data_IF_269024720596
#
_entry.id   IF_269024720596
#
_cell.length_a   1.000
_cell.length_b   1.000
_cell.length_c   1.000
_cell.angle_alpha   90.00
_cell.angle_beta   90.00
_cell.angle_gamma   90.00
#
_symmetry.space_group_name_H-M   'P 1'
#
loop_
_entity.id
_entity.type
_entity.pdbx_description
1 polymer ?
#
# COMPACT_ATOMS: atom_id res chain seq x y z
N UNK A 1 20.94 6.63 38.80
CA UNK A 1 19.57 6.18 38.25
C UNK A 1 19.74 4.76 37.62
N UNK A 2 19.11 4.05 37.88
CA UNK A 2 18.80 2.44 37.71
C UNK A 2 18.71 1.96 36.40
N UNK A 3 17.52 2.25 35.60
CA UNK A 3 16.81 1.94 34.26
C UNK A 3 17.50 2.45 32.92
N UNK A 4 17.52 1.92 31.88
CA UNK A 4 17.54 2.39 30.69
C UNK A 4 16.04 1.75 30.06
N UNK A 5 15.71 3.25 29.30
CA UNK A 5 14.82 2.98 27.97
C UNK A 5 14.70 1.94 26.95
N UNK A 6 13.47 1.39 26.94
CA UNK A 6 13.89 0.32 25.25
C UNK A 6 12.51 0.98 24.22
N UNK A 7 12.55 1.49 23.79
CA UNK A 7 11.53 2.33 22.87
C UNK A 7 11.90 1.61 21.59
N UNK A 8 10.53 0.98 20.84
CA UNK A 8 10.06 0.17 19.53
C UNK A 8 9.22 1.75 18.86
N UNK A 9 9.49 1.34 17.89
CA UNK A 9 8.52 2.07 16.49
C UNK A 9 8.32 0.95 15.75
N UNK A 10 6.47 1.38 15.09
CA UNK A 10 6.65 0.88 14.31
C UNK A 10 5.83 2.05 12.84
N UNK A 11 6.13 2.27 11.77
CA UNK A 11 5.72 2.95 10.76
C UNK A 11 5.44 2.44 9.49
N UNK A 12 4.61 2.94 9.36
CA UNK A 12 3.74 2.78 7.84
C UNK A 12 4.08 3.98 6.42
N UNK A 13 4.81 3.77 5.89
CA UNK A 13 4.86 5.20 4.94
C UNK A 13 4.10 4.61 3.63
N UNK A 14 2.85 5.23 2.89
CA UNK A 14 2.45 5.11 1.68
C UNK A 14 3.05 5.57 0.33
N UNK A 15 3.17 4.35 -0.14
CA UNK A 15 4.09 4.52 -1.53
C UNK A 15 2.77 5.61 -2.46
N UNK A 16 3.81 6.79 -3.03
CA UNK A 16 2.81 7.88 -4.13
C UNK A 16 2.55 7.15 -5.04
N UNK A 17 2.42 6.16 -5.27
CA UNK A 17 2.06 5.13 -6.84
C UNK A 17 0.97 5.86 -7.30
N UNK A 18 0.32 5.62 -8.97
CA UNK A 18 -1.10 6.05 -9.50
C UNK A 18 -1.57 4.44 -9.36
N UNK A 19 -1.37 3.76 -9.17
CA UNK A 19 -2.55 2.55 -8.98
C UNK A 19 -2.30 1.44 -7.66
N UNK A 20 -3.41 1.18 -7.55
CA UNK A 20 -2.94 0.17 -6.08
C UNK A 20 -1.86 -1.05 -6.23
N UNK A 21 -1.57 -1.43 -5.68
CA UNK A 21 -0.55 -2.57 -5.12
C UNK A 21 -0.91 -3.92 -6.10
N UNK A 22 -2.27 -4.26 -6.11
CA UNK A 22 -2.45 -5.64 -6.55
C UNK A 22 -3.71 -5.47 -8.00
N UNK A 23 -3.94 -4.70 -8.40
CA UNK A 23 -4.93 -3.72 -9.41
C UNK A 23 -4.76 -2.86 -10.08
N UNK A 24 -5.59 -2.22 -11.01
CA UNK A 24 -5.26 -0.94 -11.72
C UNK A 24 -5.89 0.29 -11.03
N UNK A 25 -6.61 0.05 -9.91
CA UNK A 25 -7.56 1.46 -9.15
C UNK A 25 -6.73 2.09 -8.77
N UNK A 26 -7.21 3.62 -9.29
CA UNK A 26 -6.69 4.27 -8.46
C UNK A 26 -5.93 4.70 -6.84
N UNK A 27 -5.35 5.26 -6.75
CA UNK A 27 -4.76 5.34 -5.20
C UNK A 27 -5.38 6.77 -4.88
N UNK A 28 -5.43 8.15 -5.36
CA UNK A 28 -5.44 9.42 -5.49
C UNK A 28 -6.86 9.20 -4.39
N UNK A 29 -6.23 10.41 -3.59
CA UNK A 29 -7.59 10.79 -2.36
C UNK A 29 -8.66 11.43 -2.65
N UNK A 30 -9.46 11.33 -1.72
CA UNK A 30 -11.07 11.49 -2.13
C UNK A 30 -11.32 10.56 -2.66
N UNK A 31 -12.71 11.16 -3.58
CA UNK A 31 -13.79 9.83 -4.41
C UNK A 31 -14.92 10.19 -3.58
N UNK A 32 -15.97 9.58 -4.37
CA UNK A 32 -17.08 9.21 -3.12
C UNK A 32 -16.92 7.63 -3.11
N UNK A 33 -17.98 7.27 -1.83
CA UNK A 33 -17.52 5.97 -1.13
C UNK A 33 -17.58 4.75 -2.35
N UNK A 34 -16.60 4.04 -2.17
CA UNK A 34 -16.54 2.68 -3.22
C UNK A 34 -16.18 2.73 -4.62
N UNK A 35 -15.74 4.27 -5.00
CA UNK A 35 -15.63 4.66 -6.68
C UNK A 35 -14.15 4.04 -6.98
N UNK A 36 -13.47 4.26 -5.64
CA UNK A 36 -11.97 3.24 -6.55
C UNK A 36 -11.32 2.21 -6.39
N UNK A 37 -12.51 1.63 -6.50
CA UNK A 37 -12.91 0.06 -6.29
C UNK A 37 -12.86 -0.86 -7.45
N UNK A 38 -12.65 -2.07 -7.82
CA UNK A 38 -12.59 -2.99 -8.57
C UNK A 38 -13.03 -4.47 -8.03
N UNK A 39 -13.28 -5.81 -7.93
CA UNK A 39 -12.77 -7.29 -8.01
C UNK A 39 -11.80 -7.41 -7.33
N UNK A 40 -11.26 -7.28 -7.72
CA UNK A 40 -9.51 -7.73 -7.44
C UNK A 40 -9.55 -6.95 -5.71
N UNK A 41 -9.54 -5.42 -5.67
CA UNK A 41 -9.54 -4.97 -3.86
C UNK A 41 -10.61 -4.89 -3.35
N UNK A 42 -11.75 -5.74 -3.95
CA UNK A 42 -13.27 -6.04 -3.19
C UNK A 42 -13.37 -7.46 -2.34
N UNK A 43 -11.78 -8.10 -2.86
CA UNK A 43 -11.81 -9.59 -2.85
C UNK A 43 -13.08 -10.36 -3.21
N UNK A 44 -13.54 -10.26 -4.23
CA UNK A 44 -14.82 -11.04 -5.10
C UNK A 44 -14.37 -12.65 -5.14
N UNK A 45 -14.92 -13.68 -5.26
CA UNK A 45 -14.25 -14.83 -6.03
C UNK A 45 -13.93 -14.77 -7.34
N UNK A 46 -12.76 -15.57 -7.72
CA UNK A 46 -12.43 -16.17 -9.23
C UNK A 46 -11.26 -14.78 -9.56
N UNK A 47 -10.88 -13.65 -8.76
CA UNK A 47 -9.99 -12.69 -8.50
C UNK A 47 -8.74 -13.02 -8.64
N UNK A 48 -7.73 -12.27 -9.20
CA UNK A 48 -5.92 -12.58 -9.37
C UNK A 48 -5.30 -11.29 -8.75
N UNK A 49 -4.56 -10.90 -8.01
CA UNK A 49 -3.30 -10.14 -7.86
C UNK A 49 -2.65 -9.92 -8.98
N UNK A 50 -2.30 -8.69 -9.11
CA UNK A 50 -1.49 -8.39 -10.41
C UNK A 50 -0.50 -7.43 -9.67
N UNK A 51 0.81 -7.58 -9.32
CA UNK A 51 2.00 -6.78 -8.79
C UNK A 51 2.12 -5.84 -9.30
N UNK A 52 2.21 -4.16 -8.33
CA UNK A 52 2.20 -3.24 -9.05
C UNK A 52 4.24 -2.84 -9.23
N UNK A 53 4.68 -2.71 -10.74
CA UNK A 53 6.15 -3.03 -10.64
C UNK A 53 6.57 -1.47 -9.77
N UNK A 54 5.36 -0.16 -9.92
CA UNK A 54 6.11 1.14 -9.54
C UNK A 54 6.42 0.73 -7.54
N UNK A 55 5.86 -0.14 -7.06
CA UNK A 55 5.21 -0.47 -5.87
C UNK A 55 7.03 -0.85 -5.39
N UNK A 56 7.19 -2.02 -6.24
CA UNK A 56 8.45 -2.53 -6.22
C UNK A 56 9.63 -1.92 -6.15
N UNK A 57 9.89 -1.09 -7.27
CA UNK A 57 10.60 0.13 -7.72
C UNK A 57 10.85 0.89 -5.98
N UNK A 58 10.03 1.54 -5.29
CA UNK A 58 9.59 2.58 -4.95
C UNK A 58 10.20 1.89 -2.97
N UNK A 59 9.58 0.58 -3.17
CA UNK A 59 10.22 -0.48 -2.32
C UNK A 59 11.73 -0.75 -2.04
N UNK A 60 12.32 -0.96 -3.14
CA UNK A 60 13.79 -0.88 -3.07
C UNK A 60 14.72 0.27 -2.89
N UNK A 61 14.20 1.41 -3.30
CA UNK A 61 14.58 2.80 -3.51
C UNK A 61 14.66 2.86 -1.70
N UNK A 62 13.45 2.98 -0.56
CA UNK A 62 12.81 2.97 0.34
C UNK A 62 13.99 1.91 1.22
N UNK A 63 14.56 1.12 0.46
CA UNK A 63 15.63 0.18 1.44
C UNK A 63 16.92 0.03 1.43
N UNK A 64 17.35 1.38 0.36
CA UNK A 64 18.77 1.19 0.09
C UNK A 64 19.14 2.54 0.32
#
# INVERSE_FOLDING_TARGET
MRYEPVIGLEVHAQLLTRSKIFCSCSTQFGGSPNTHTCPVCLGMPGVLPVLNRQVVEFTIKMGL
#
